data_IF_980574897704
#
_entry.id   IF_980574897704
#
_cell.length_a   1.000
_cell.length_b   1.000
_cell.length_c   1.000
_cell.angle_alpha   90.00
_cell.angle_beta   90.00
_cell.angle_gamma   90.00
#
_symmetry.space_group_name_H-M   'P 1'
#
loop_
_entity.id
_entity.type
_entity.pdbx_description
1 polymer ?
#
# COMPACT_ATOMS: atom_id res chain seq x y z
N UNK A 1 16.92 -13.35 -0.59
CA UNK A 1 16.03 -11.93 -0.14
C UNK A 1 14.96 -12.71 -1.35
N UNK A 2 13.12 -12.58 -0.62
CA UNK A 2 12.33 -13.50 -1.32
C UNK A 2 11.61 -12.44 -1.81
N UNK A 3 10.71 -12.37 -3.07
CA UNK A 3 9.77 -11.18 -3.17
C UNK A 3 8.16 -11.94 -3.85
N UNK A 4 7.64 -11.48 -3.34
CA UNK A 4 5.96 -11.82 -3.88
C UNK A 4 4.92 -10.53 -4.22
N UNK A 5 4.25 -10.92 -5.14
CA UNK A 5 3.72 -9.42 -5.69
C UNK A 5 2.10 -10.28 -6.17
N UNK A 6 1.23 -8.14 -5.86
CA UNK A 6 -0.21 -8.80 -6.26
C UNK A 6 -0.77 -7.99 -7.07
N UNK A 7 -1.49 -7.80 -7.82
CA UNK A 7 -2.14 -6.87 -8.54
C UNK A 7 -3.99 -6.82 -8.77
N UNK A 8 -4.27 -5.62 -8.01
CA UNK A 8 -5.51 -5.15 -8.36
C UNK A 8 -5.80 -4.29 -9.41
N UNK A 9 -6.84 -4.37 -10.23
CA UNK A 9 -7.08 -3.89 -10.84
C UNK A 9 -8.73 -2.66 -10.02
N UNK A 10 -8.68 -1.30 -10.19
CA UNK A 10 -9.69 -0.62 -9.68
C UNK A 10 -10.53 -0.72 -10.68
N UNK A 11 -12.13 -1.17 -10.60
CA UNK A 11 -12.82 -0.96 -11.11
C UNK A 11 -14.10 -0.16 -11.35
N UNK A 12 -13.65 0.85 -10.13
CA UNK A 12 -14.42 2.11 -10.18
C UNK A 12 -13.33 3.23 -9.46
N UNK A 13 -13.38 4.84 -9.71
CA UNK A 13 -13.34 5.74 -9.11
C UNK A 13 -12.92 5.49 -7.68
N UNK A 14 -11.96 5.72 -6.61
CA UNK A 14 -11.35 5.14 -5.65
C UNK A 14 -10.44 6.06 -4.59
N UNK A 15 -10.67 6.20 -3.44
CA UNK A 15 -10.11 6.88 -2.67
C UNK A 15 -9.37 5.58 -1.62
N UNK A 16 -7.93 5.35 -1.53
CA UNK A 16 -7.67 4.63 -0.49
C UNK A 16 -7.08 5.32 0.60
N UNK A 17 -7.99 5.00 1.97
CA UNK A 17 -7.90 5.49 3.42
C UNK A 17 -6.72 5.07 4.19
N UNK A 18 -6.21 3.81 3.93
CA UNK A 18 -5.36 3.56 4.76
C UNK A 18 -4.32 2.59 4.08
N UNK A 19 -3.50 2.33 4.65
CA UNK A 19 -2.57 0.81 4.35
C UNK A 19 -1.75 0.52 5.83
N UNK A 20 -2.18 -1.34 5.58
CA UNK A 20 -1.81 -1.99 6.67
C UNK A 20 -0.76 -3.20 6.09
N UNK A 21 0.14 -3.48 6.28
CA UNK A 21 1.05 -4.49 6.11
C UNK A 21 0.87 -5.33 6.70
N UNK A 22 0.57 -6.53 5.98
CA UNK A 22 0.15 -7.84 6.79
C UNK A 22 1.80 -9.12 6.49
N UNK A 23 2.19 -9.70 7.26
CA UNK A 23 3.05 -10.71 7.57
C UNK A 23 2.79 -11.32 8.38
N UNK A 24 3.35 -12.91 8.51
CA UNK A 24 3.83 -13.52 9.04
C UNK A 24 5.52 -13.36 9.93
N UNK A 25 6.33 -14.23 10.18
CA UNK A 25 7.83 -14.44 10.84
C UNK A 25 8.32 -13.45 9.92
N UNK A 26 8.44 -13.71 8.44
CA UNK A 26 9.64 -12.95 7.69
C UNK A 26 9.22 -12.32 6.54
N UNK A 27 8.30 -11.41 7.19
CA UNK A 27 8.11 -10.12 6.77
C UNK A 27 9.27 -9.12 7.10
N UNK A 28 9.09 -8.66 5.67
CA UNK A 28 10.80 -7.22 5.78
C UNK A 28 10.42 -5.77 5.51
N UNK A 29 9.45 -5.93 4.31
CA UNK A 29 9.31 -5.36 3.93
C UNK A 29 7.90 -4.87 2.93
N UNK A 30 6.99 -3.92 2.55
CA UNK A 30 5.98 -3.85 1.94
C UNK A 30 5.96 -2.56 1.05
N UNK A 31 5.65 -2.24 -0.36
CA UNK A 31 5.15 -1.26 -0.75
C UNK A 31 3.54 -1.14 -1.75
N UNK A 32 2.93 -0.50 -1.76
CA UNK A 32 2.09 -0.52 -2.46
C UNK A 32 2.25 0.84 -3.55
N UNK A 33 2.13 0.80 -5.16
CA UNK A 33 2.18 1.26 -5.93
C UNK A 33 0.71 1.46 -7.11
N UNK A 34 0.29 2.60 -7.33
CA UNK A 34 -0.59 2.93 -7.96
C UNK A 34 0.25 2.63 -9.60
N UNK A 35 -0.73 1.93 -10.81
CA UNK A 35 0.28 2.05 -12.10
C UNK A 35 -1.14 3.03 -12.98
N UNK A 36 -1.10 4.34 -12.99
CA UNK A 36 -2.35 4.77 -13.99
C UNK A 36 -2.44 4.24 -15.10
N UNK A 37 -3.71 4.67 -15.29
CA UNK A 37 -4.56 4.51 -17.07
C UNK A 37 -3.38 4.19 -18.28
N UNK A 38 -2.42 6.09 -18.04
CA UNK A 38 -1.62 6.75 -18.58
C UNK A 38 -0.29 6.11 -17.99
N UNK A 39 -0.26 4.90 -17.67
CA UNK A 39 1.25 4.86 -17.16
C UNK A 39 1.98 4.96 -16.39
N UNK A 40 1.57 6.11 -16.16
CA UNK A 40 2.39 6.52 -14.72
C UNK A 40 2.14 5.48 -13.43
N UNK A 41 3.60 5.73 -12.72
CA UNK A 41 3.71 4.45 -11.54
C UNK A 41 3.18 5.93 -9.99
N UNK A 42 3.50 5.51 -9.17
CA UNK A 42 3.76 6.57 -8.04
C UNK A 42 3.31 5.16 -6.80
N UNK A 43 4.72 5.58 -5.87
CA UNK A 43 4.63 5.38 -4.49
C UNK A 43 3.39 5.26 -3.72
N UNK A 44 2.88 4.47 -3.57
CA UNK A 44 1.11 4.91 -2.52
C UNK A 44 1.83 5.46 -1.07
N UNK A 45 2.53 3.94 -0.95
CA UNK A 45 3.04 3.53 0.83
C UNK A 45 3.67 2.65 0.79
N UNK A 46 4.93 2.46 1.36
CA UNK A 46 6.00 1.90 1.84
C UNK A 46 6.56 2.11 3.20
N UNK A 47 6.62 0.55 3.81
CA UNK A 47 6.93 0.28 4.87
C UNK A 47 8.88 -0.68 4.62
N UNK A 48 9.87 0.21 5.38
CA UNK A 48 11.02 -0.55 4.80
C UNK A 48 11.43 -1.67 6.35
N UNK A 49 10.76 -1.62 6.79
CA UNK A 49 11.24 -2.55 8.44
C UNK A 49 9.82 -2.99 8.56
N UNK A 50 9.35 -3.62 8.48
CA UNK A 50 8.29 -4.35 9.10
C UNK A 50 8.47 -5.22 10.23
N UNK A 51 7.62 -5.10 11.31
CA UNK A 51 7.73 -5.75 13.03
C UNK A 51 6.67 -6.84 12.83
N UNK A 52 6.78 -8.01 12.58
CA UNK A 52 5.69 -8.74 13.02
C UNK A 52 4.70 -8.72 14.34
N UNK A 53 5.94 -8.11 15.35
CA UNK A 53 4.81 -8.03 16.62
C UNK A 53 3.81 -6.33 16.60
N UNK A 54 4.09 -5.75 15.56
CA UNK A 54 3.31 -4.41 15.30
C UNK A 54 2.86 -4.34 14.08
N UNK A 55 1.57 -4.60 13.94
CA UNK A 55 0.12 -4.55 13.36
C UNK A 55 -0.42 -3.31 12.77
N UNK A 56 0.74 -2.52 12.58
CA UNK A 56 0.42 -1.15 11.99
C UNK A 56 -0.39 -0.52 11.25
N UNK A 57 -1.91 -0.02 11.65
CA UNK A 57 -2.69 0.23 10.89
C UNK A 57 -2.01 2.28 10.48
N UNK A 58 -1.56 2.31 8.83
CA UNK A 58 -1.30 3.51 8.63
C UNK A 58 -2.64 4.64 8.03
N UNK A 59 -3.03 5.38 8.63
CA UNK A 59 -4.33 6.08 7.98
C UNK A 59 -3.92 7.43 7.64
N UNK A 60 -4.35 7.46 6.34
CA UNK A 60 -4.06 9.15 5.79
C UNK A 60 -4.75 9.87 6.35
N UNK A 61 -3.76 10.93 5.94
CA UNK A 61 -4.90 12.24 6.65
C UNK A 61 -5.92 12.50 5.34
N UNK A 62 -7.50 13.43 5.66
CA UNK A 62 -8.15 13.42 4.61
C UNK A 62 -7.67 14.14 2.96
N UNK A 63 -7.03 15.23 3.41
CA UNK A 63 -6.23 15.67 2.05
C UNK A 63 -4.58 14.92 1.25
N UNK A 64 -4.32 13.78 2.33
CA UNK A 64 -3.65 13.32 1.58
C UNK A 64 -4.11 12.03 1.49
N UNK A 65 -4.98 11.26 1.61
CA UNK A 65 -5.26 9.77 1.23
C UNK A 65 -5.75 10.05 -0.77
N UNK A 66 -4.65 9.02 -0.94
CA UNK A 66 -4.72 9.19 -2.00
C UNK A 66 -6.17 8.74 -3.27
N UNK A 67 -6.36 9.13 -4.17
CA UNK A 67 -7.77 9.35 -4.92
C UNK A 67 -6.84 8.57 -6.32
N UNK A 68 -7.64 7.58 -7.15
CA UNK A 68 -7.11 7.38 -8.55
C UNK A 68 -8.61 6.55 -9.19
N UNK A 69 -8.35 7.24 -10.69
CA UNK A 69 -9.62 6.63 -11.19
C UNK A 69 -9.75 5.59 -11.41
N UNK A 70 -10.87 4.82 -12.08
CA UNK A 70 -11.17 3.35 -12.28
C UNK A 70 -10.19 3.60 -13.49
N UNK A 71 -9.64 1.83 -13.52
CA UNK A 71 -8.25 1.40 -14.64
C UNK A 71 -7.21 1.14 -13.68
N UNK A 72 -7.04 2.61 -12.29
CA UNK A 72 -5.51 2.22 -11.99
C UNK A 72 -5.04 0.71 -11.86
N UNK A 73 -4.13 0.42 -11.61
CA UNK A 73 -3.84 -0.93 -11.45
C UNK A 73 -2.79 -0.55 -9.86
N UNK A 74 -3.28 -1.33 -8.69
CA UNK A 74 -2.82 -1.19 -7.75
C UNK A 74 -1.74 -2.54 -7.62
N UNK A 75 -0.49 -2.27 -7.26
CA UNK A 75 0.35 -3.15 -7.54
C UNK A 75 0.82 -3.50 -6.09
N UNK A 76 0.88 -4.77 -5.17
CA UNK A 76 1.70 -4.77 -3.79
C UNK A 76 3.20 -5.37 -3.73
N UNK A 77 4.09 -5.10 -3.54
CA UNK A 77 5.61 -6.05 -3.30
C UNK A 77 5.42 -6.05 -2.02
N UNK A 78 6.24 -7.99 -1.74
CA UNK A 78 6.29 -7.52 -0.53
C UNK A 78 7.69 -8.59 -0.80
N UNK A 79 8.75 -8.22 0.42
CA UNK A 79 9.52 -9.03 0.47
C UNK A 79 9.96 -9.91 1.42
N UNK A 80 10.83 -10.43 1.72
CA UNK A 80 10.73 -11.79 3.16
C UNK A 80 12.62 -12.25 3.23
N UNK A 81 12.41 -12.23 4.47
CA UNK A 81 14.13 -12.09 5.01
C UNK A 81 13.74 -13.41 5.49
N UNK A 82 14.33 -14.72 4.59
CA UNK A 82 14.72 -15.80 5.25
C UNK A 82 15.85 -16.23 5.97
N UNK A 83 16.80 -15.13 6.21
CA UNK A 83 18.32 -15.31 6.79
C UNK A 83 18.50 -15.91 8.03
N UNK A 84 19.48 -16.09 8.37
CA UNK A 84 19.69 -16.58 10.03
C UNK A 84 20.19 -15.24 10.57
N UNK A 85 19.96 -13.77 10.25
CA UNK A 85 19.95 -13.27 10.79
C UNK A 85 18.52 -12.26 11.24
N UNK A 86 17.19 -12.92 11.20
CA UNK A 86 16.05 -12.57 11.23
C UNK A 86 15.97 -13.37 12.95
N UNK A 87 15.62 -12.60 13.96
CA UNK A 87 15.35 -13.20 14.99
C UNK A 87 14.10 -13.60 15.39
N UNK A 88 12.62 -13.01 13.80
CA UNK A 88 11.76 -13.81 14.62
C UNK A 88 11.57 -14.96 13.60
N UNK A 89 12.37 -15.42 12.34
CA UNK A 89 12.58 -16.64 12.00
C UNK A 89 13.03 -17.76 12.89
N UNK A 90 12.00 -18.50 13.02
CA UNK A 90 12.57 -19.47 13.62
C UNK A 90 13.39 -20.79 13.30
N UNK A 91 13.13 -20.97 11.42
CA UNK A 91 13.88 -21.99 10.74
C UNK A 91 13.94 -21.12 9.58
N UNK A 92 15.51 -20.64 9.76
CA UNK A 92 15.43 -20.50 8.17
C UNK A 92 16.08 -21.72 7.02
N UNK A 93 16.62 -22.53 7.36
CA UNK A 93 16.56 -23.57 6.41
C UNK A 93 15.45 -24.76 5.87
N UNK A 94 14.64 -24.16 6.51
CA UNK A 94 13.23 -24.73 6.35
C UNK A 94 12.41 -23.83 4.92
N UNK A 95 12.24 -24.76 3.96
CA UNK A 95 11.16 -24.30 3.12
C UNK A 95 9.80 -23.76 3.42
N UNK A 96 9.24 -22.74 3.09
CA UNK A 96 8.28 -21.96 3.60
C UNK A 96 7.18 -21.33 2.51
N UNK A 97 5.91 -21.52 2.20
CA UNK A 97 4.93 -20.87 1.31
C UNK A 97 3.79 -20.70 2.30
N UNK A 98 2.91 -20.20 1.29
CA UNK A 98 1.29 -19.79 1.91
C UNK A 98 1.00 -20.54 2.73
N UNK A 99 0.02 -20.55 3.65
CA UNK A 99 -0.34 -20.85 4.69
C UNK A 99 -1.16 -20.05 5.98
N UNK A 100 -2.00 -20.57 6.32
CA UNK A 100 -2.45 -19.41 7.79
C UNK A 100 -2.06 -19.90 9.21
N UNK A 101 -1.36 -20.30 9.28
CA UNK A 101 -0.44 -20.51 10.53
C UNK A 101 1.00 -19.69 10.39
N UNK A 102 0.90 -19.51 11.38
CA UNK A 102 2.69 -18.19 11.64
C UNK A 102 3.29 -19.20 11.64
N UNK A 103 3.79 -20.12 11.23
CA UNK A 103 5.02 -20.93 10.56
C UNK A 103 5.27 -20.58 9.20
N UNK A 104 4.02 -20.90 8.84
CA UNK A 104 3.62 -20.44 7.12
C UNK A 104 4.09 -19.10 6.83
N UNK A 105 3.70 -19.10 5.55
CA UNK A 105 3.71 -16.96 5.41
C UNK A 105 2.61 -16.63 4.64
N UNK A 106 2.39 -15.19 4.93
CA UNK A 106 1.46 -14.15 4.45
C UNK A 106 2.06 -12.95 3.90
N UNK A 107 1.48 -12.40 3.15
CA UNK A 107 1.56 -11.33 2.02
C UNK A 107 0.83 -10.60 1.60
N UNK A 108 -0.13 -9.67 2.40
CA UNK A 108 -0.78 -8.82 2.14
C UNK A 108 -1.40 -7.34 2.28
N UNK A 109 -1.44 -6.50 1.51
CA UNK A 109 -1.81 -5.34 2.29
C UNK A 109 -3.54 -5.01 2.89
N UNK A 110 -3.56 -4.72 3.80
CA UNK A 110 -5.09 -4.16 4.10
C UNK A 110 -5.22 -3.18 4.12
N UNK A 111 -6.43 -2.80 2.83
CA UNK A 111 -6.63 -1.53 2.92
C UNK A 111 -7.93 -0.84 2.57
N UNK A 112 -8.57 0.02 2.97
CA UNK A 112 -10.18 0.55 2.80
C UNK A 112 -10.15 1.15 2.03
N UNK A 113 -11.14 1.10 0.55
CA UNK A 113 -11.69 1.54 -0.18
C UNK A 113 -12.63 2.15 -0.19
N UNK A 114 -12.74 3.36 -0.50
CA UNK A 114 -13.87 4.55 -0.99
C UNK A 114 -13.85 4.41 -2.41
N UNK A 115 -15.48 3.58 -2.68
CA UNK A 115 -15.44 3.85 -4.28
C UNK A 115 -16.72 5.00 -4.58
N UNK A 116 -16.34 6.24 -5.74
CA UNK A 116 -16.41 7.66 -5.55
C UNK A 116 -17.55 7.13 -7.42
N UNK A 117 -18.65 7.20 -7.82
CA UNK A 117 -19.12 8.07 -9.14
C UNK A 117 -18.35 8.61 -9.67
N UNK A 118 -18.22 8.75 -11.06
CA UNK A 118 -17.73 9.98 -11.91
C UNK A 118 -17.75 11.23 -11.37
N UNK A 119 -19.25 11.68 -11.18
CA UNK A 119 -19.18 13.22 -10.64
C UNK A 119 -18.24 13.25 -9.09
N UNK A 120 -18.54 12.03 -8.28
CA UNK A 120 -18.02 13.25 -7.04
C UNK A 120 -16.61 12.69 -7.09
N UNK A 121 -15.89 11.72 -8.22
CA UNK A 121 -14.21 11.94 -8.16
C UNK A 121 -13.84 13.01 -8.91
N UNK A 122 -14.72 13.27 -9.57
CA UNK A 122 -14.26 15.10 -10.83
C UNK A 122 -14.24 16.06 -9.38
N UNK A 123 -15.32 16.25 -8.66
CA UNK A 123 -15.45 17.05 -7.57
C UNK A 123 -14.06 17.30 -6.18
N UNK A 124 -14.01 15.64 -5.91
CA UNK A 124 -12.92 16.00 -5.03
C UNK A 124 -11.83 16.31 -5.80
N UNK A 125 -11.14 15.70 -6.91
CA UNK A 125 -10.11 15.90 -7.67
C UNK A 125 -10.09 17.88 -7.99
N UNK A 126 -11.20 18.29 -8.40
CA UNK A 126 -11.25 19.80 -8.89
C UNK A 126 -11.19 20.76 -7.09
N UNK A 127 -11.27 20.11 -6.17
CA UNK A 127 -11.68 20.27 -4.71
C UNK A 127 -9.90 20.34 -4.04
N UNK A 128 -9.67 19.65 -4.26
CA UNK A 128 -7.98 19.10 -3.88
C UNK A 128 -7.12 19.59 -4.96
N UNK A 129 -7.44 20.20 -5.87
CA UNK A 129 -6.46 20.87 -7.65
C UNK A 129 -6.23 22.22 -6.61
N UNK A 130 -7.18 23.18 -6.28
CA UNK A 130 -7.86 24.53 -5.54
C UNK A 130 -6.93 24.78 -4.18
N UNK A 131 -7.11 23.64 -3.46
CA UNK A 131 -6.46 23.87 -2.12
C UNK A 131 -4.98 23.79 -2.43
N UNK A 132 -4.57 22.96 -2.57
CA UNK A 132 -3.10 22.66 -3.21
C UNK A 132 -2.19 23.82 -4.02
N UNK A 133 -3.40 24.58 -5.03
CA UNK A 133 -2.81 25.63 -5.26
C UNK A 133 -2.96 27.14 -4.08
N UNK A 134 -3.63 26.95 -3.63
CA UNK A 134 -3.61 27.90 -2.60
C UNK A 134 -2.68 27.96 -1.73
N UNK A 135 -2.08 26.49 -1.25
CA UNK A 135 -1.41 26.89 0.21
C UNK A 135 0.02 26.70 -0.54
N UNK A 136 -0.08 26.68 -2.00
CA UNK A 136 1.25 27.09 -2.61
C UNK A 136 1.55 28.82 -2.74
N UNK A 137 0.96 29.15 -2.71
CA UNK A 137 0.93 31.14 -2.98
C UNK A 137 1.21 31.43 -1.50
N UNK A 138 0.10 31.23 -0.57
CA UNK A 138 0.77 31.35 0.89
C UNK A 138 1.75 31.37 1.36
N UNK A 139 2.68 30.50 0.43
CA UNK A 139 3.72 29.68 1.39
C UNK A 139 4.94 31.28 0.44
N UNK A 140 4.23 32.05 -0.70
CA UNK A 140 5.31 32.89 -1.53
C UNK A 140 5.34 34.22 -0.81
N UNK A 141 4.62 34.59 -0.13
CA UNK A 141 4.38 35.52 0.61
C UNK A 141 5.31 35.74 2.27
#
# INVERSE_FOLDING_TARGET
>A
MAMTEGFTVLKQNTVIENFQPHFHLRGKAMQVEAILPDGRRQVVSYVDKFNFNWMTNYIYDDNAAPVFPKGTVIHVSAWHDNTKGNKDNPDPDQWVGYGDRTVDEMAHAWMNVLYLTDDEYNALVAERKSKTANATQDQQQ
#
